data_IF_606571386157
#
_entry.id   IF_606571386157
#
_cell.length_a   1.000
_cell.length_b   1.000
_cell.length_c   1.000
_cell.angle_alpha   90.00
_cell.angle_beta   90.00
_cell.angle_gamma   90.00
#
_symmetry.space_group_name_H-M   'P 1'
#
loop_
_entity.id
_entity.type
_entity.pdbx_description
1 polymer ?
#
# COMPACT_ATOMS: atom_id res chain seq x y z
N UNK A 1 -5.58 14.69 5.16
CA UNK A 1 -5.39 13.40 3.99
C UNK A 1 -6.46 12.29 3.73
N UNK A 2 -6.56 12.61 2.82
CA UNK A 2 -7.66 11.40 2.81
C UNK A 2 -7.22 9.74 2.40
N UNK A 3 -8.18 8.74 2.89
CA UNK A 3 -7.77 7.53 2.85
C UNK A 3 -7.30 7.41 1.26
N UNK A 4 -7.52 7.49 0.89
CA UNK A 4 -7.46 7.59 -1.01
C UNK A 4 -5.72 7.50 -1.35
N UNK A 5 -5.71 8.91 -0.78
CA UNK A 5 -3.86 9.52 -0.98
C UNK A 5 -3.17 8.20 -0.18
N UNK A 6 -3.43 8.00 1.02
CA UNK A 6 -2.85 7.09 1.87
C UNK A 6 -2.39 6.11 0.73
N UNK A 7 -3.65 5.33 -0.45
CA UNK A 7 -3.23 4.07 -0.69
C UNK A 7 -2.42 3.73 -1.58
N UNK A 8 -2.17 5.20 -2.77
CA UNK A 8 -0.89 5.90 -3.28
C UNK A 8 0.03 6.02 -2.53
N UNK A 9 0.13 6.26 -1.58
CA UNK A 9 1.41 6.45 -0.96
C UNK A 9 2.04 4.99 -0.18
N UNK A 10 1.11 4.32 0.35
CA UNK A 10 1.15 2.71 0.86
C UNK A 10 2.03 2.15 -1.11
N UNK A 11 1.03 2.10 -1.92
CA UNK A 11 1.90 1.32 -3.29
C UNK A 11 3.11 1.82 -3.40
N UNK A 12 3.80 3.03 -3.41
CA UNK A 12 4.93 3.57 -3.32
C UNK A 12 5.78 3.43 -2.23
N UNK A 13 5.54 2.80 -1.20
CA UNK A 13 6.41 2.54 -0.13
C UNK A 13 6.90 1.03 0.12
N UNK A 14 6.07 0.43 -1.20
CA UNK A 14 6.19 -1.57 -1.27
C UNK A 14 7.78 -1.07 -1.63
N UNK A 15 8.25 -0.43 -3.37
CA UNK A 15 9.21 -0.74 -3.98
C UNK A 15 10.41 0.13 -2.91
N UNK A 16 10.24 0.44 -2.32
CA UNK A 16 11.73 1.06 -1.58
C UNK A 16 11.86 0.38 -0.49
N UNK A 17 10.89 -0.04 -0.04
CA UNK A 17 11.16 -1.29 1.39
C UNK A 17 11.80 -2.62 0.48
N UNK A 18 11.43 -3.13 -0.57
CA UNK A 18 12.30 -4.32 -1.33
C UNK A 18 13.39 -4.04 -1.98
N UNK A 19 13.58 -2.24 -2.23
CA UNK A 19 14.96 -2.01 -2.68
C UNK A 19 16.01 -1.94 -1.14
N UNK A 20 15.54 -0.82 -0.04
CA UNK A 20 16.10 -1.15 0.90
C UNK A 20 16.55 -2.71 1.06
N UNK A 21 15.91 -3.59 1.13
CA UNK A 21 15.51 -4.97 0.73
C UNK A 21 17.20 -5.68 0.54
N UNK A 22 16.91 -5.25 -1.07
CA UNK A 22 18.20 -5.53 -2.10
C UNK A 22 19.59 -5.00 -1.45
N UNK A 23 19.54 -3.45 -1.03
CA UNK A 23 21.08 -2.78 -0.90
C UNK A 23 21.13 -3.84 0.58
N UNK A 24 20.45 -4.17 1.75
CA UNK A 24 20.69 -4.60 2.66
C UNK A 24 21.51 -6.18 2.41
N UNK A 25 20.58 -7.23 1.79
CA UNK A 25 21.26 -7.86 1.24
C UNK A 25 22.97 -7.94 0.22
N UNK A 26 22.84 -7.25 -0.60
CA UNK A 26 24.55 -6.75 -1.29
C UNK A 26 25.27 -6.30 0.03
N UNK A 27 25.14 -5.79 0.71
CA UNK A 27 25.92 -5.13 1.72
C UNK A 27 26.47 -6.04 2.89
N UNK A 28 25.47 -7.41 3.38
CA UNK A 28 25.52 -7.98 4.11
C UNK A 28 26.05 -9.50 3.91
N UNK A 29 25.91 -10.08 2.60
CA UNK A 29 26.06 -11.26 2.08
C UNK A 29 27.58 -11.66 2.51
N UNK A 30 28.49 -11.03 2.47
CA UNK A 30 29.73 -11.24 2.62
C UNK A 30 30.48 -11.54 4.79
N UNK A 31 29.63 -11.38 4.97
CA UNK A 31 29.66 -11.39 6.53
C UNK A 31 29.45 -13.31 6.70
N UNK A 32 30.36 -13.62 7.61
CA UNK A 32 30.17 -15.28 7.78
C UNK A 32 28.84 -15.91 8.93
N UNK A 33 28.17 -14.96 9.56
CA UNK A 33 26.86 -14.52 10.04
C UNK A 33 25.27 -14.47 9.46
N UNK A 34 25.97 -14.04 7.87
CA UNK A 34 24.61 -14.24 7.25
C UNK A 34 23.98 -15.19 7.03
N UNK A 35 24.98 -16.57 6.26
CA UNK A 35 24.19 -17.49 6.22
C UNK A 35 23.38 -18.32 7.02
N UNK A 36 23.16 -17.99 8.48
CA UNK A 36 22.40 -18.58 9.72
C UNK A 36 20.60 -17.22 9.34
N UNK A 37 20.84 -15.90 9.24
CA UNK A 37 20.28 -15.27 8.86
C UNK A 37 19.36 -14.88 7.61
N UNK A 38 19.85 -15.82 6.64
CA UNK A 38 19.75 -15.39 5.34
C UNK A 38 18.24 -16.37 4.73
N UNK A 39 17.66 -16.98 5.42
CA UNK A 39 16.32 -17.94 5.21
C UNK A 39 15.56 -17.36 5.83
N UNK A 40 15.60 -16.61 7.08
CA UNK A 40 14.90 -15.68 7.86
C UNK A 40 14.51 -14.24 6.32
N UNK A 41 15.43 -14.17 6.06
CA UNK A 41 16.03 -12.43 5.01
C UNK A 41 14.68 -13.02 3.79
N UNK A 42 15.02 -13.83 3.18
CA UNK A 42 14.63 -14.60 2.49
C UNK A 42 12.80 -14.51 2.44
N UNK A 43 12.64 -15.39 3.36
CA UNK A 43 10.81 -15.50 3.88
C UNK A 43 9.89 -14.00 4.40
N UNK A 44 10.70 -13.26 4.78
CA UNK A 44 10.83 -11.70 4.73
C UNK A 44 10.65 -11.06 3.46
N UNK A 45 11.02 -11.47 2.69
CA UNK A 45 11.40 -10.30 1.47
C UNK A 45 10.15 -10.89 0.67
N UNK A 46 10.09 -12.61 0.78
CA UNK A 46 8.83 -13.10 -0.12
C UNK A 46 8.14 -12.80 0.16
N UNK A 47 7.34 -12.26 1.67
CA UNK A 47 6.12 -12.19 3.04
C UNK A 47 5.86 -10.34 1.85
N UNK A 48 7.01 -9.46 2.21
CA UNK A 48 6.76 -8.24 1.39
C UNK A 48 6.32 -8.15 0.10
N UNK A 49 7.00 -9.00 -0.69
CA UNK A 49 6.38 -9.22 -2.15
C UNK A 49 5.13 -9.60 -2.12
N UNK A 50 4.58 -10.83 -1.40
CA UNK A 50 3.37 -11.03 -1.22
C UNK A 50 2.23 -9.85 -1.19
N UNK A 51 2.68 -9.39 -0.25
CA UNK A 51 1.80 -8.30 0.51
C UNK A 51 1.68 -7.07 -0.58
N UNK A 52 1.96 -7.05 -1.42
CA UNK A 52 2.34 -5.91 -2.26
C UNK A 52 1.18 -6.41 -3.39
N UNK A 53 1.76 -8.08 -3.66
CA UNK A 53 0.24 -8.29 -4.49
C UNK A 53 -0.57 -8.11 -4.18
N UNK A 54 -1.09 -9.06 -3.25
CA UNK A 54 -2.46 -8.50 -2.26
C UNK A 54 -3.25 -7.48 -2.43
N UNK A 55 -2.07 -6.30 -2.20
CA UNK A 55 -2.49 -4.75 -1.52
C UNK A 55 -2.94 -4.52 -3.18
N UNK A 56 -1.83 -4.39 -4.29
CA UNK A 56 -2.38 -4.35 -5.52
C UNK A 56 -3.61 -4.83 -6.41
N UNK A 57 -3.88 -5.93 -6.13
CA UNK A 57 -4.62 -6.44 -6.37
C UNK A 57 -6.30 -6.47 -5.57
N UNK A 58 -6.90 -5.90 -4.43
CA UNK A 58 -7.41 -5.46 -3.70
C UNK A 58 -7.79 -4.22 -4.20
N UNK A 59 -6.69 -3.29 -4.44
CA UNK A 59 -7.14 -1.74 -5.12
C UNK A 59 -7.73 -2.08 -6.10
N UNK A 60 -7.18 -2.92 -7.29
CA UNK A 60 -7.72 -3.11 -8.49
C UNK A 60 -9.03 -3.37 -8.06
N UNK A 61 -9.75 -4.26 -7.04
CA UNK A 61 -11.56 -4.78 -7.34
C UNK A 61 -11.37 -3.81 -6.33
N UNK A 62 -11.10 -2.94 -5.57
CA UNK A 62 -11.84 -1.83 -4.99
C UNK A 62 -12.34 -0.70 -6.02
N UNK A 63 -11.44 -0.31 -6.88
CA UNK A 63 -11.14 0.88 -8.05
C UNK A 63 -11.91 0.92 -9.16
N UNK A 64 -11.76 -0.91 -9.80
CA UNK A 64 -12.67 -1.08 -10.99
C UNK A 64 -14.35 -0.75 -11.04
N UNK A 65 -15.08 -0.70 -9.68
CA UNK A 65 -16.11 -0.52 -9.92
C UNK A 65 -16.37 1.14 -9.87
N UNK A 66 -15.53 1.94 -9.74
CA UNK A 66 -14.83 3.60 -9.47
C UNK A 66 -13.88 4.32 -10.49
N UNK A 67 -13.54 4.04 -10.92
CA UNK A 67 -12.91 4.14 -12.43
C UNK A 67 -13.47 3.49 -13.72
N UNK A 68 -14.18 4.19 -14.81
CA UNK A 68 -14.75 3.78 -15.51
C UNK A 68 -13.67 2.86 -17.03
N UNK A 69 -12.35 3.90 -16.74
CA UNK A 69 -11.97 3.80 -17.82
C UNK A 69 -10.23 2.68 -17.33
N UNK A 70 -10.71 1.88 -17.65
CA UNK A 70 -9.52 0.67 -17.71
C UNK A 70 -8.20 1.04 -17.53
N UNK A 71 -7.97 2.27 -18.68
CA UNK A 71 -6.55 2.57 -18.75
C UNK A 71 -6.05 3.53 -17.55
N UNK A 72 -7.09 4.39 -16.92
CA UNK A 72 -6.90 5.10 -15.84
C UNK A 72 -6.35 4.23 -14.70
N UNK A 73 -7.11 3.21 -15.13
CA UNK A 73 -7.10 2.25 -13.87
C UNK A 73 -5.65 1.63 -13.36
N UNK A 74 -5.55 0.99 -14.26
CA UNK A 74 -4.00 0.42 -14.60
C UNK A 74 -2.54 1.60 -14.12
N UNK A 75 -3.11 2.53 -14.79
CA UNK A 75 -2.11 4.10 -14.37
C UNK A 75 -1.87 4.18 -13.16
N UNK A 76 -3.09 4.76 -12.42
CA UNK A 76 -3.04 4.73 -10.82
C UNK A 76 -2.31 3.63 -9.81
N UNK A 77 -2.40 2.64 -10.61
CA UNK A 77 -1.91 1.02 -9.68
C UNK A 77 -0.87 1.08 -9.93
N UNK A 78 -0.61 1.12 -10.63
CA UNK A 78 1.02 0.92 -11.42
C UNK A 78 2.22 1.92 -11.59
N UNK A 79 1.89 3.21 -11.47
CA UNK A 79 2.26 4.65 -10.90
C UNK A 79 1.54 5.11 -9.71
N UNK A 80 2.27 4.87 -8.51
CA UNK A 80 2.24 5.74 -6.95
C UNK A 80 2.13 7.02 -6.66
N UNK A 81 2.52 7.52 -7.78
CA UNK A 81 2.93 9.34 -7.77
C UNK A 81 1.59 9.44 -9.05
N UNK A 82 0.73 9.13 -9.47
CA UNK A 82 -0.20 9.12 -10.59
C UNK A 82 -0.99 10.39 -10.12
N UNK A 83 -1.18 11.72 -11.12
CA UNK A 83 -1.75 12.77 -10.52
C UNK A 83 -3.45 12.39 -10.19
N UNK A 84 -3.61 11.26 -10.39
CA UNK A 84 -5.34 11.12 -9.81
C UNK A 84 -5.15 10.16 -8.45
N UNK A 85 -4.21 10.29 -8.13
CA UNK A 85 -3.82 9.97 -6.54
C UNK A 85 -3.45 11.11 -5.68
N UNK A 86 -3.71 12.26 -6.24
CA UNK A 86 -3.47 13.63 -5.51
C UNK A 86 -5.12 14.53 -6.15
N UNK A 87 -5.77 14.18 -6.58
CA UNK A 87 -7.05 14.75 -7.48
C UNK A 87 -7.68 13.94 -6.37
N UNK A 88 -8.01 14.28 -5.11
CA UNK A 88 -8.96 13.57 -3.99
C UNK A 88 -10.09 13.79 -4.13
N UNK A 89 -10.24 14.91 -4.68
CA UNK A 89 -11.82 15.64 -4.97
C UNK A 89 -12.02 14.66 -6.17
N UNK A 90 -12.04 14.69 -7.09
CA UNK A 90 -12.24 13.64 -8.22
C UNK A 90 -12.39 12.49 -7.68
N UNK A 91 -11.67 11.76 -7.18
CA UNK A 91 -11.75 10.30 -6.43
C UNK A 91 -12.78 10.12 -5.48
N UNK A 92 -12.90 11.07 -4.50
CA UNK A 92 -13.28 10.95 -3.15
C UNK A 92 -14.87 11.62 -3.75
N UNK A 93 -15.60 12.05 -5.04
CA UNK A 93 -16.81 12.16 -5.36
C UNK A 93 -16.92 10.98 -6.03
N UNK A 94 -16.51 10.02 -6.88
CA UNK A 94 -16.62 8.90 -7.90
C UNK A 94 -17.03 7.94 -6.69
N UNK A 95 -16.31 7.92 -5.46
CA UNK A 95 -16.25 6.96 -4.20
C UNK A 95 -17.55 7.35 -3.93
N UNK A 96 -17.94 8.51 -3.16
CA UNK A 96 -19.09 8.99 -2.51
C UNK A 96 -20.56 8.38 -3.45
N UNK A 97 -20.42 8.51 -4.90
CA UNK A 97 -21.36 8.19 -5.54
C UNK A 97 -21.81 7.10 -5.75
N UNK A 98 -20.42 6.10 -5.68
CA UNK A 98 -20.76 4.68 -5.76
C UNK A 98 -21.38 3.82 -4.19
N UNK A 99 -20.72 4.48 -3.31
CA UNK A 99 -20.88 3.97 -2.36
C UNK A 99 -22.28 4.50 -1.52
N UNK A 100 -22.70 5.72 -1.87
CA UNK A 100 -23.69 6.54 -1.56
C UNK A 100 -24.13 6.89 0.35
N UNK A 101 -24.85 6.38 1.11
CA UNK A 101 -24.97 7.18 2.07
C UNK A 101 -24.11 5.86 3.06
N UNK A 102 -22.97 4.91 2.77
CA UNK A 102 -22.63 4.25 3.58
C UNK A 102 -20.99 5.01 3.23
N UNK A 103 -20.74 5.54 2.49
CA UNK A 103 -19.44 6.48 2.40
C UNK A 103 -19.28 6.98 3.82
N UNK A 104 -20.49 7.68 4.26
CA UNK A 104 -19.94 8.87 5.43
C UNK A 104 -19.71 7.75 7.10
N UNK A 105 -20.00 6.28 6.90
CA UNK A 105 -19.88 5.41 7.78
C UNK A 105 -18.82 4.90 7.69
N UNK A 106 -18.19 4.71 6.19
CA UNK A 106 -16.54 4.31 5.89
C UNK A 106 -15.59 4.77 5.97
N UNK A 107 -15.63 6.10 5.72
CA UNK A 107 -14.61 7.22 5.97
C UNK A 107 -13.89 6.94 6.91
N UNK A 108 -14.63 7.21 8.33
CA UNK A 108 -14.44 7.20 9.94
C UNK A 108 -13.84 5.74 10.34
N UNK A 109 -14.36 4.66 9.96
CA UNK A 109 -13.68 3.35 10.02
C UNK A 109 -12.39 3.14 9.94
N UNK A 110 -11.54 3.50 8.20
CA UNK A 110 -10.41 3.55 7.94
C UNK A 110 -9.90 4.35 8.67
N UNK A 111 -10.07 5.77 9.27
CA UNK A 111 -9.93 6.56 9.96
C UNK A 111 -9.43 6.23 11.06
N UNK A 112 -10.39 5.31 11.61
CA UNK A 112 -9.88 4.60 12.82
C UNK A 112 -8.96 3.26 13.52
N UNK A 113 -8.96 2.77 12.31
CA UNK A 113 -8.15 1.58 11.98
C UNK A 113 -6.61 2.14 11.43
N UNK A 114 -6.37 3.27 11.43
CA UNK A 114 -5.46 3.77 11.32
C UNK A 114 -4.54 4.22 12.28
N UNK A 115 -5.33 4.41 12.84
CA UNK A 115 -4.57 5.39 14.89
C UNK A 115 -4.52 3.95 15.50
N UNK A 116 -5.34 2.66 15.70
CA UNK A 116 -4.84 2.37 16.33
C UNK A 116 -3.35 0.88 15.77
N UNK A 117 -3.71 0.52 14.50
CA UNK A 117 -2.63 0.24 13.92
C UNK A 117 -1.05 0.73 14.52
N UNK A 118 -1.00 1.86 14.41
CA UNK A 118 0.06 3.32 14.57
C UNK A 118 0.39 3.69 16.73
N UNK A 119 -0.31 2.86 17.02
CA UNK A 119 -0.33 2.85 18.81
C UNK A 119 -0.04 1.64 19.01
N UNK A 120 -0.22 0.66 18.66
CA UNK A 120 0.00 -0.61 18.44
C UNK A 120 1.48 -1.10 18.61
N UNK A 121 2.22 -0.12 17.19
CA UNK A 121 3.31 0.01 16.78
C UNK A 121 4.40 0.55 17.79
N UNK A 122 3.83 1.78 18.44
CA UNK A 122 4.75 2.10 19.56
C UNK A 122 4.91 1.77 20.91
N UNK A 123 4.54 0.83 21.10
CA UNK A 123 4.00 0.32 22.56
C UNK A 123 4.91 -1.23 22.83
N UNK A 124 5.43 -1.81 21.79
CA UNK A 124 6.47 -2.65 21.81
C UNK A 124 7.50 -2.56 21.64
N UNK A 125 8.01 -1.73 21.55
CA UNK A 125 9.61 -1.06 22.03
C UNK A 125 9.95 -1.31 23.53
#
# INVERSE_FOLDING_TARGET
MSGIELAGLVLGGFPLVIEGLRIYRENFENLEQWWEFRKNFIAFADKVQHQRMLYRDNLKKLLDPIIVDTDELQRMISDPDDQLWSDTTLLSDRVKARLGEEYERFVPLCDKDFDINVTYCLIQV
#
